data_IF_662568153025
#
_entry.id   IF_662568153025
#
_cell.length_a   1.000
_cell.length_b   1.000
_cell.length_c   1.000
_cell.angle_alpha   90.00
_cell.angle_beta   90.00
_cell.angle_gamma   90.00
#
_symmetry.space_group_name_H-M   'P 1'
#
loop_
_entity.id
_entity.type
_entity.pdbx_description
1 polymer ?
#
# COMPACT_ATOMS: atom_id res chain seq x y z
N UNK A 1 -9.83 -8.77 10.02
CA UNK A 1 -8.94 -7.69 10.09
C UNK A 1 -10.16 -6.47 9.58
N UNK A 2 -10.29 -6.71 7.95
CA UNK A 2 -10.58 -5.88 7.33
C UNK A 2 -12.57 -5.81 7.86
N UNK A 3 -13.08 -6.93 8.62
CA UNK A 3 -14.31 -7.27 8.61
C UNK A 3 -15.22 -6.45 9.63
N UNK A 4 -14.44 -5.20 10.02
CA UNK A 4 -15.36 -4.40 11.10
C UNK A 4 -15.09 -3.01 10.00
N UNK A 5 -14.39 -3.07 8.97
CA UNK A 5 -15.03 -2.18 7.86
C UNK A 5 -16.56 -2.32 7.46
N UNK A 6 -17.67 -1.77 7.22
CA UNK A 6 -18.53 -1.70 6.67
C UNK A 6 -19.17 -0.71 5.60
N UNK A 7 -18.22 -0.21 5.43
CA UNK A 7 -18.68 0.96 4.87
C UNK A 7 -17.31 0.56 3.28
N UNK A 8 -16.87 1.85 2.60
CA UNK A 8 -16.36 1.39 1.56
C UNK A 8 -14.95 2.21 1.79
N UNK A 9 -14.09 1.49 1.23
CA UNK A 9 -12.79 1.42 2.19
C UNK A 9 -11.86 2.36 0.32
N UNK A 10 -11.36 3.38 0.94
CA UNK A 10 -10.67 3.97 -0.06
C UNK A 10 -8.91 3.71 -0.70
N UNK A 11 -8.47 3.62 0.28
CA UNK A 11 -6.97 2.67 0.60
C UNK A 11 -6.99 2.03 1.58
N UNK A 12 -6.00 1.51 1.88
CA UNK A 12 -5.46 0.40 3.14
C UNK A 12 -3.27 1.03 2.55
N UNK A 13 -3.04 1.35 3.63
CA UNK A 13 -1.97 2.28 3.84
C UNK A 13 -1.05 1.36 5.43
N UNK A 14 -0.12 0.91 5.39
CA UNK A 14 1.08 0.22 5.73
C UNK A 14 1.97 0.34 5.83
N UNK A 15 3.03 -0.21 7.00
CA UNK A 15 4.46 -0.61 6.70
C UNK A 15 4.79 -1.69 5.84
N UNK A 16 5.98 -1.97 5.12
CA UNK A 16 6.38 -2.82 4.37
C UNK A 16 6.32 -4.27 5.09
N UNK A 17 5.84 -4.60 6.19
CA UNK A 17 5.67 -5.81 7.11
C UNK A 17 4.55 -6.49 5.95
N UNK A 18 3.48 -5.71 5.88
CA UNK A 18 2.30 -5.85 5.16
C UNK A 18 2.28 -5.92 3.17
N UNK A 19 3.73 -6.04 2.62
CA UNK A 19 4.02 -6.44 1.12
C UNK A 19 4.33 -7.97 1.40
N UNK A 20 2.54 -8.32 1.17
CA UNK A 20 2.38 -9.62 0.99
C UNK A 20 1.68 -10.02 0.18
N UNK A 21 1.58 -10.79 -0.39
CA UNK A 21 0.42 -11.32 -1.33
C UNK A 21 -0.99 -11.61 -0.66
N UNK A 22 -0.60 -12.29 0.55
CA UNK A 22 -1.90 -12.28 1.32
C UNK A 22 -2.85 -11.20 1.17
N UNK A 23 -2.56 -9.72 1.55
CA UNK A 23 -2.63 -8.68 2.27
C UNK A 23 -3.48 -8.22 0.77
N UNK A 24 -2.90 -8.17 -0.36
CA UNK A 24 -3.40 -7.62 -1.57
C UNK A 24 -4.78 -8.32 -1.85
N UNK A 25 -4.64 -9.67 -1.88
CA UNK A 25 -5.93 -10.37 -2.20
C UNK A 25 -6.49 -10.17 -1.03
N UNK A 26 -6.75 -10.15 0.05
CA UNK A 26 -7.89 -9.48 0.87
C UNK A 26 -8.06 -8.69 0.74
N UNK A 27 -7.63 -7.46 0.17
CA UNK A 27 -8.07 -6.28 0.10
C UNK A 27 -8.95 -6.20 -0.90
N UNK A 28 -8.10 -6.49 -1.95
CA UNK A 28 -8.89 -6.78 -3.20
C UNK A 28 -10.33 -7.80 -3.51
N UNK A 29 -10.33 -8.67 -2.98
CA UNK A 29 -11.54 -9.44 -2.65
C UNK A 29 -12.31 -8.65 -1.77
N UNK A 30 -12.33 -7.97 -1.15
CA UNK A 30 -13.39 -7.41 -0.29
C UNK A 30 -13.52 -5.72 -0.92
N UNK A 31 -12.95 -5.20 -1.44
CA UNK A 31 -12.58 -4.07 -1.97
C UNK A 31 -11.49 -3.29 -2.95
N UNK A 32 -12.16 -4.27 -4.20
CA UNK A 32 -11.55 -4.00 -5.69
C UNK A 32 -11.23 -3.01 -5.66
N UNK A 33 -11.61 -1.59 -5.73
CA UNK A 33 -11.08 -0.27 -6.14
C UNK A 33 -10.47 -0.07 -4.60
N UNK A 34 -10.28 -0.09 -3.88
CA UNK A 34 -8.93 0.34 -2.88
C UNK A 34 -7.58 0.33 -3.35
N UNK A 35 -6.71 1.42 -2.65
CA UNK A 35 -5.44 1.27 -3.02
C UNK A 35 -4.60 1.09 -2.03
N UNK A 36 -3.93 0.27 -2.30
CA UNK A 36 -2.82 -0.74 -1.38
C UNK A 36 -1.67 0.11 -1.18
N UNK A 37 -1.60 0.72 -0.02
CA UNK A 37 -0.62 1.97 -0.17
C UNK A 37 0.78 1.38 0.67
N UNK A 38 1.11 0.45 0.62
CA UNK A 38 2.19 -0.39 0.89
C UNK A 38 3.69 -0.47 0.40
N UNK A 39 4.57 0.16 1.21
CA UNK A 39 6.15 0.19 0.36
C UNK A 39 6.61 -1.29 0.31
N UNK A 40 6.83 -1.22 -1.11
CA UNK A 40 7.52 -2.74 -1.38
C UNK A 40 8.65 -2.99 -0.34
N UNK A 41 9.04 -4.30 -0.35
CA UNK A 41 9.92 -5.01 1.04
C UNK A 41 11.10 -4.70 -0.60
N UNK A 42 12.45 -4.60 0.25
CA UNK A 42 13.78 -3.95 -0.50
C UNK A 42 13.81 -5.91 -1.62
N UNK A 43 13.69 -6.49 -1.19
CA UNK A 43 13.89 -7.70 -1.91
C UNK A 43 12.71 -8.04 -2.81
N UNK A 44 11.45 -7.30 -3.04
CA UNK A 44 10.54 -7.19 -4.03
C UNK A 44 10.85 -7.19 -5.28
N UNK A 45 10.29 -8.53 -6.29
CA UNK A 45 10.43 -8.33 -7.63
C UNK A 45 9.21 -8.35 -8.29
N UNK A 46 8.88 -7.85 -9.12
CA UNK A 46 7.81 -7.84 -10.68
C UNK A 46 7.44 -8.73 -10.46
N UNK A 47 5.57 -8.73 -10.35
CA UNK A 47 5.20 -10.15 -10.80
C UNK A 47 5.23 -10.93 -12.12
N UNK A 48 4.82 -12.03 -12.41
CA UNK A 48 5.48 -12.70 -13.78
C UNK A 48 4.55 -11.73 -15.46
N UNK A 49 3.72 -11.14 -14.98
CA UNK A 49 3.40 -10.44 -15.86
C UNK A 49 3.20 -8.79 -15.71
N UNK A 50 4.40 -8.61 -14.44
CA UNK A 50 4.13 -7.16 -14.23
C UNK A 50 4.53 -6.19 -15.28
N UNK A 51 5.32 -6.25 -15.91
CA UNK A 51 5.38 -5.45 -17.18
C UNK A 51 4.48 -5.00 -18.28
N UNK A 52 3.48 -6.33 -18.20
CA UNK A 52 2.60 -5.72 -19.35
C UNK A 52 0.79 -5.86 -18.85
N UNK A 53 0.70 -6.11 -17.43
CA UNK A 53 -0.48 -6.08 -16.81
C UNK A 53 -0.23 -5.88 -15.60
N UNK A 54 0.99 -4.94 -15.28
CA UNK A 54 0.96 -4.53 -13.35
C UNK A 54 0.21 -4.67 -12.22
N UNK A 55 0.37 -5.24 -11.42
CA UNK A 55 -0.60 -5.21 -10.57
C UNK A 55 -0.10 -4.06 -9.52
N UNK A 56 -0.91 -3.51 -8.08
CA UNK A 56 -0.73 -2.45 -7.50
C UNK A 56 0.77 -2.59 -6.89
N UNK A 57 1.29 -3.70 -6.66
CA UNK A 57 2.47 -3.62 -6.09
C UNK A 57 3.59 -3.72 -7.16
N UNK A 58 3.09 -3.66 -8.68
CA UNK A 58 4.29 -3.72 -9.77
C UNK A 58 4.44 -2.28 -10.18
N UNK A 59 2.98 -1.37 -10.03
CA UNK A 59 2.95 -0.04 -10.02
C UNK A 59 3.92 0.63 -9.05
N UNK A 60 4.21 0.04 -7.87
CA UNK A 60 4.99 0.80 -6.78
C UNK A 60 6.44 0.43 -7.01
N UNK A 61 6.96 -0.77 -6.93
CA UNK A 61 8.21 -1.14 -7.75
C UNK A 61 8.74 -0.08 -9.12
N UNK A 62 7.59 0.13 -10.29
CA UNK A 62 7.80 0.81 -11.21
C UNK A 62 8.37 2.17 -10.58
N UNK A 63 7.28 3.05 -10.42
CA UNK A 63 7.22 4.02 -9.73
C UNK A 63 8.27 4.59 -8.90
N UNK A 64 9.02 3.45 -7.48
CA UNK A 64 10.44 3.54 -7.18
C UNK A 64 11.28 3.60 -8.03
N UNK A 65 11.48 2.74 -9.13
CA UNK A 65 12.63 2.84 -9.76
C UNK A 65 12.67 4.04 -10.99
N UNK A 66 11.59 4.46 -10.93
CA UNK A 66 11.65 6.01 -12.06
C UNK A 66 11.95 7.15 -11.36
N UNK A 67 10.94 6.91 -10.04
CA UNK A 67 11.34 8.06 -9.33
C UNK A 67 12.21 8.20 -8.17
N UNK A 68 12.86 6.63 -7.40
CA UNK A 68 13.44 6.40 -6.47
C UNK A 68 11.95 6.45 -5.28
N UNK A 69 12.63 5.98 -3.89
CA UNK A 69 12.19 5.85 -3.15
C UNK A 69 10.83 7.04 -2.49
N UNK A 70 11.45 8.05 -2.66
CA UNK A 70 10.94 9.15 -2.01
C UNK A 70 10.00 9.80 -2.55
N UNK A 71 10.16 10.04 -4.21
CA UNK A 71 9.55 10.38 -5.01
C UNK A 71 7.97 9.54 -4.74
N UNK A 72 8.14 8.06 -5.03
CA UNK A 72 7.00 7.04 -4.54
C UNK A 72 6.16 7.82 -3.58
N UNK A 73 7.08 7.52 -2.35
CA UNK A 73 5.72 8.72 -1.30
C UNK A 73 5.18 9.33 -1.54
N UNK A 74 5.54 10.03 -1.96
CA UNK A 74 4.93 11.63 -2.13
C UNK A 74 3.42 11.59 -3.08
N UNK A 75 3.95 10.93 -4.42
CA UNK A 75 2.97 10.35 -5.56
C UNK A 75 2.04 9.59 -4.78
N UNK A 76 2.20 8.49 -4.05
CA UNK A 76 1.35 7.42 -3.43
C UNK A 76 0.60 8.16 -2.02
N UNK A 77 1.09 9.27 -1.85
CA UNK A 77 0.46 10.41 -0.70
C UNK A 77 0.98 9.21 0.56
N UNK A 78 1.89 8.26 0.54
CA UNK A 78 2.33 7.54 2.11
C UNK A 78 2.63 8.49 2.92
N UNK A 79 3.11 9.37 2.54
CA UNK A 79 3.42 10.39 3.76
C UNK A 79 2.34 10.74 5.26
N UNK A 80 0.96 10.65 4.81
CA UNK A 80 -0.04 10.79 5.68
C UNK A 80 -0.29 10.02 6.36
N UNK A 81 0.75 8.75 6.45
CA UNK A 81 0.62 7.83 7.56
C UNK A 81 0.77 8.05 8.65
N UNK A 82 2.19 8.69 8.55
CA UNK A 82 2.81 9.53 10.01
C UNK A 82 1.89 10.54 10.86
N UNK A 83 1.16 11.07 10.01
CA UNK A 83 0.11 12.01 10.63
C UNK A 83 -0.60 11.80 11.51
N UNK A 84 -1.67 10.41 10.44
CA UNK A 84 -2.65 9.58 11.30
C UNK A 84 -2.39 8.43 12.93
N UNK A 85 -1.10 8.27 12.09
CA UNK A 85 -0.35 7.80 13.18
C UNK A 85 0.14 8.40 14.82
N UNK A 86 0.56 9.48 14.34
CA UNK A 86 0.67 10.45 15.56
C UNK A 86 -0.58 10.49 16.13
N UNK A 87 -1.85 11.03 15.41
CA UNK A 87 -3.05 11.81 15.88
C UNK A 87 -3.67 10.42 16.59
N UNK A 88 -3.28 9.08 16.17
CA UNK A 88 -3.88 8.09 17.20
C UNK A 88 -3.16 8.31 18.47
N UNK A 89 -1.77 7.88 18.32
CA UNK A 89 -0.94 7.91 19.58
C UNK A 89 -0.97 9.44 20.67
N UNK A 90 -1.84 10.80 20.55
CA UNK A 90 -2.38 11.47 20.84
C UNK A 90 -3.41 11.12 21.67
N UNK A 91 -4.58 10.52 20.99
CA UNK A 91 -5.53 9.98 21.54
C UNK A 91 -5.43 9.02 22.64
N UNK A 92 -4.47 8.52 22.55
CA UNK A 92 -4.09 6.98 24.04
C UNK A 92 -3.35 7.02 24.81
N UNK A 93 -3.04 8.33 25.28
CA UNK A 93 -2.34 9.05 26.29
C UNK A 93 -3.72 10.07 27.09
#
# INVERSE_FOLDING_TARGET
MLDQITGPLASFTGDGAYDQAGIYGAVAERYPDADVIVPPRSTAVLSEYGEATPTQRDRHLQSIAEHERMGWQKRSRYTRRALVEAAISWLNE
#
